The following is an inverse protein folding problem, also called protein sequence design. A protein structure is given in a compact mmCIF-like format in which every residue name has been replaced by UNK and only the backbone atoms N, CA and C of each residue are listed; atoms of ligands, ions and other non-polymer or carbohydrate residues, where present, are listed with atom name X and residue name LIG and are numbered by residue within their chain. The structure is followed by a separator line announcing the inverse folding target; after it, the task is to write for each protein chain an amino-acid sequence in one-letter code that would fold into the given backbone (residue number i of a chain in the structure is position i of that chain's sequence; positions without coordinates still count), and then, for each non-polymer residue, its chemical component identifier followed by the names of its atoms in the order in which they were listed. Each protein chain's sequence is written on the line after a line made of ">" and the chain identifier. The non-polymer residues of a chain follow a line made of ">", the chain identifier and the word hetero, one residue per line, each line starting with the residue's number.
data_IF_371620924498
#
_entry.id   IF_371620924498
#
_cell.length_a   1.000
_cell.length_b   1.000
_cell.length_c   1.000
_cell.angle_alpha   90.00
_cell.angle_beta   90.00
_cell.angle_gamma   90.00
#
_symmetry.space_group_name_H-M   'P 1'
#
loop_
_entity.id
_entity.type
_entity.pdbx_description
1 polymer ?
#
# COMPACT_ATOMS: atom_id res chain seq x y z
N UNK A 1 -17.14 -3.53 11.93
CA UNK A 1 -16.70 -3.50 10.55
C UNK A 1 -17.12 -4.48 9.72
N UNK A 2 -16.96 -3.87 8.74
CA UNK A 2 -17.49 -3.52 6.81
C UNK A 2 -16.16 -4.45 7.24
N UNK A 3 -16.88 -5.78 6.07
CA UNK A 3 -16.40 -7.18 5.35
C UNK A 3 -17.24 -7.38 3.95
N UNK A 4 -16.12 -8.12 2.91
CA UNK A 4 -16.63 -8.33 2.24
C UNK A 4 -16.47 -10.37 1.71
N UNK A 5 -17.17 -11.17 1.64
CA UNK A 5 -17.50 -12.66 1.57
C UNK A 5 -16.61 -12.79 0.48
N UNK A 6 -16.09 -12.18 -0.70
CA UNK A 6 -15.56 -12.85 -2.03
C UNK A 6 -13.95 -12.45 -1.57
N UNK A 7 -14.19 -11.32 -0.63
CA UNK A 7 -12.47 -10.78 -0.76
C UNK A 7 -11.64 -12.29 -0.35
N UNK A 8 -10.66 -11.99 -0.74
CA UNK A 8 -9.41 -12.98 -0.44
C UNK A 8 -8.72 -12.53 0.94
N UNK A 9 -8.35 -10.55 1.18
CA UNK A 9 -8.10 -10.45 2.58
C UNK A 9 -8.63 -9.92 3.45
N UNK A 10 -10.56 -10.28 3.30
CA UNK A 10 -11.26 -10.23 4.63
C UNK A 10 -11.05 -12.06 4.61
N UNK A 11 -10.85 -12.84 4.18
CA UNK A 11 -10.97 -14.30 4.26
C UNK A 11 -9.39 -14.50 5.35
N UNK A 12 -8.53 -13.47 5.04
CA UNK A 12 -7.05 -13.97 5.41
C UNK A 12 -7.24 -12.81 7.06
N UNK A 13 -7.98 -12.10 6.97
CA UNK A 13 -8.43 -11.31 8.49
C UNK A 13 -9.04 -12.33 9.31
N UNK A 14 -10.17 -12.66 8.60
CA UNK A 14 -11.24 -13.92 9.58
C UNK A 14 -10.47 -15.15 9.66
N UNK A 15 -9.30 -15.09 9.38
CA UNK A 15 -8.22 -16.40 9.72
C UNK A 15 -8.80 -17.40 8.72
N UNK A 16 -9.66 -17.70 8.26
CA UNK A 16 -10.36 -18.32 6.65
C UNK A 16 -8.86 -19.07 5.96
N UNK A 17 -8.42 -18.14 5.59
CA UNK A 17 -7.12 -18.40 4.33
C UNK A 17 -5.77 -18.37 5.28
N UNK A 18 -4.77 -18.80 5.61
CA UNK A 18 -3.53 -18.68 5.73
C UNK A 18 -2.70 -17.55 5.39
N UNK A 19 -1.80 -17.09 6.01
CA UNK A 19 -1.46 -15.81 5.55
C UNK A 19 -0.41 -16.22 6.76
N UNK A 20 1.06 -15.55 6.61
CA UNK A 20 2.70 -15.82 6.89
C UNK A 20 2.36 -13.90 7.69
N UNK A 21 1.84 -13.71 8.95
CA UNK A 21 1.52 -12.72 9.66
C UNK A 21 3.03 -12.05 10.18
N UNK A 22 2.89 -10.84 10.12
CA UNK A 22 4.08 -10.27 10.85
C UNK A 22 3.93 -9.18 11.96
N UNK A 23 2.56 -8.88 12.02
CA UNK A 23 2.13 -8.18 12.82
C UNK A 23 1.16 -7.57 12.81
N UNK A 24 0.01 -7.72 13.90
CA UNK A 24 -1.47 -7.68 13.86
C UNK A 24 -1.75 -6.44 15.13
N UNK A 25 -2.91 -5.69 14.99
CA UNK A 25 -3.30 -5.13 15.29
C UNK A 25 -4.97 -4.69 15.62
N UNK A 26 -5.82 -3.81 16.35
CA UNK A 26 -7.12 -3.95 16.13
C UNK A 26 -7.64 -3.50 14.60
N UNK A 27 -6.81 -2.54 13.99
CA UNK A 27 -7.57 -1.75 12.59
C UNK A 27 -6.41 -2.52 11.33
N UNK A 28 -5.33 -2.59 11.64
CA UNK A 28 -4.35 -3.51 10.51
C UNK A 28 -3.62 -5.15 10.75
N UNK A 29 -3.69 -5.58 9.65
CA UNK A 29 -2.65 -6.75 9.30
C UNK A 29 -1.65 -6.60 8.55
N UNK A 30 -0.60 -6.75 8.82
CA UNK A 30 0.60 -6.65 8.27
C UNK A 30 0.99 -8.60 7.90
N UNK A 31 1.46 -8.80 6.81
CA UNK A 31 1.76 -10.17 6.39
C UNK A 31 2.55 -9.99 5.64
N UNK A 32 3.17 -11.60 5.17
CA UNK A 32 4.61 -11.21 3.91
C UNK A 32 3.88 -11.50 2.61
N UNK A 33 4.13 -11.07 1.32
CA UNK A 33 3.40 -11.33 0.43
C UNK A 33 4.46 -12.53 0.10
N UNK A 34 3.07 -13.41 -0.53
CA UNK A 34 3.65 -14.59 -0.91
C UNK A 34 4.30 -14.53 -2.54
N UNK A 35 4.10 -13.58 -3.42
CA UNK A 35 5.04 -13.53 -4.19
C UNK A 35 6.27 -12.04 -3.88
N UNK A 36 7.18 -12.81 -3.44
CA UNK A 36 8.30 -12.06 -2.94
C UNK A 36 9.09 -10.95 -4.18
N UNK A 37 9.45 -9.45 -3.94
CA UNK A 37 10.00 -9.01 -5.33
C UNK A 37 11.54 -9.36 -4.26
N UNK A 38 11.46 -8.94 -3.40
CA UNK A 38 12.69 -9.22 -2.91
C UNK A 38 12.42 -9.59 -1.07
N UNK A 39 13.56 -10.12 -0.41
CA UNK A 39 13.12 -10.76 0.62
C UNK A 39 12.93 -9.62 1.83
N UNK A 40 11.48 -10.20 2.39
CA UNK A 40 11.10 -9.14 3.33
C UNK A 40 10.32 -8.34 2.68
N UNK A 41 9.51 -8.41 1.62
CA UNK A 41 8.39 -7.79 1.21
C UNK A 41 6.91 -8.01 1.81
N UNK A 42 6.85 -7.25 2.28
CA UNK A 42 5.29 -6.69 3.86
C UNK A 42 4.21 -6.52 2.95
N UNK A 43 2.91 -6.62 3.08
CA UNK A 43 1.43 -6.19 2.95
C UNK A 43 1.40 -5.80 4.34
N UNK A 44 0.75 -4.39 4.57
CA UNK A 44 -0.10 -3.71 5.44
C UNK A 44 -1.29 -3.77 4.77
N UNK A 45 -2.51 -4.40 5.07
CA UNK A 45 -3.85 -4.44 5.09
C UNK A 45 -4.62 -3.94 6.15
N UNK A 46 -5.46 -2.96 5.77
CA UNK A 46 -6.68 -2.55 6.59
C UNK A 46 -7.63 -4.17 7.17
N UNK A 47 -7.51 -4.05 8.59
CA UNK A 47 -8.83 -5.44 8.53
C UNK A 47 -10.15 -4.90 7.94
N UNK A 48 -10.51 -3.28 8.20
CA UNK A 48 -11.90 -3.00 7.83
C UNK A 48 -11.54 -2.95 6.44
N UNK A 49 -12.71 -3.72 5.33
CA UNK A 49 -12.82 -3.49 3.69
C UNK A 49 -13.18 -2.31 3.45
N UNK A 50 -12.03 -1.69 2.63
CA UNK A 50 -11.95 -0.41 1.74
C UNK A 50 -11.22 -1.10 0.57
N UNK A 51 -11.97 -0.55 -0.29
CA UNK A 51 -11.51 -1.33 -2.10
C UNK A 51 -10.14 -0.37 -2.26
N UNK A 52 -10.16 0.78 -2.26
CA UNK A 52 -8.97 1.42 -2.12
C UNK A 52 -8.87 2.68 -1.49
N UNK A 53 -7.88 3.74 -1.80
CA UNK A 53 -7.58 4.86 -0.79
C UNK A 53 -9.11 6.19 -1.38
N UNK A 54 -9.77 5.83 -2.48
CA UNK A 54 -10.57 6.99 -2.50
C UNK A 54 -12.26 6.19 -1.52
N UNK A 55 -12.25 4.85 -0.57
CA UNK A 55 -12.66 4.78 0.19
C UNK A 55 -12.35 4.85 1.90
N UNK A 56 -11.62 5.05 2.01
CA UNK A 56 -10.65 5.61 3.00
C UNK A 56 -11.76 6.72 3.73
N UNK A 57 -11.67 6.61 4.79
CA UNK A 57 -11.50 7.52 6.47
C UNK A 57 -10.60 7.89 7.24
N UNK A 58 -10.54 9.44 7.16
CA UNK A 58 -9.01 9.68 7.58
C UNK A 58 -8.24 8.90 8.70
N UNK A 59 -9.34 8.79 9.49
CA UNK A 59 -8.75 7.19 10.60
C UNK A 59 -8.31 6.07 10.50
N UNK A 60 -8.47 5.47 8.93
CA UNK A 60 -8.37 4.11 8.73
C UNK A 60 -6.87 4.82 7.47
N UNK A 61 -7.17 6.00 7.27
CA UNK A 61 -5.91 6.10 6.12
C UNK A 61 -4.32 6.63 7.32
N UNK A 62 -4.53 7.28 8.47
CA UNK A 62 -3.56 7.13 9.52
C UNK A 62 -2.99 5.56 10.22
N UNK A 63 -4.60 5.07 10.25
CA UNK A 63 -3.86 3.54 10.81
C UNK A 63 -3.25 2.75 10.04
N UNK A 64 -3.43 2.73 8.31
CA UNK A 64 -2.42 1.97 7.49
C UNK A 64 -0.70 2.77 7.35
N UNK A 65 -1.14 3.95 7.09
CA UNK A 65 0.46 4.73 7.04
C UNK A 65 1.15 4.14 8.76
N UNK A 66 0.84 4.81 9.83
CA UNK A 66 1.67 4.03 11.31
C UNK A 66 1.66 3.07 11.28
N UNK A 67 1.15 1.73 10.86
CA UNK A 67 1.56 0.41 10.82
C UNK A 67 2.81 0.37 9.67
N UNK A 68 2.78 0.74 8.74
CA UNK A 68 2.93 0.77 7.30
C UNK A 68 4.80 1.38 7.81
N UNK A 69 4.56 2.31 8.60
CA UNK A 69 6.09 2.68 9.03
C UNK A 69 6.48 2.14 10.26
N UNK A 70 5.73 1.59 10.78
CA UNK A 70 6.50 0.71 12.15
C UNK A 70 7.15 -0.50 11.42
N UNK A 71 6.11 -1.53 10.46
CA UNK A 71 6.76 -2.19 9.97
C UNK A 71 8.23 -1.88 9.07
N UNK A 72 7.80 -1.19 8.30
CA UNK A 72 9.35 -0.36 7.51
C UNK A 72 10.65 -0.21 8.66
N UNK A 73 10.30 0.33 9.36
CA UNK A 73 11.24 0.55 10.79
C UNK A 73 12.06 -1.62 10.89
N UNK A 74 11.13 -2.31 11.18
CA UNK A 74 11.37 -3.57 11.47
C UNK A 74 11.91 -4.09 10.17
N UNK A 75 11.78 -4.02 9.16
CA UNK A 75 12.25 -4.44 7.85
C UNK A 75 13.61 -4.23 7.48
N UNK A 76 14.32 -2.96 7.63
CA UNK A 76 15.38 -2.09 7.82
C UNK A 76 15.86 -2.71 8.93
N UNK A 77 15.72 -3.08 9.81
CA UNK A 77 16.63 -3.47 10.85
C UNK A 77 17.04 -5.23 11.01
N UNK A 78 15.74 -5.80 10.28
CA UNK A 78 15.86 -6.79 10.00
C UNK A 78 16.95 -7.72 8.72
N UNK A 79 16.87 -6.75 7.57
CA UNK A 79 17.08 -7.57 6.16
C UNK A 79 18.11 -5.57 5.58
N UNK A 80 18.39 -5.05 6.47
CA UNK A 80 19.43 -3.99 6.13
C UNK A 80 19.34 -3.88 4.46
N UNK A 81 18.14 -3.58 4.05
CA UNK A 81 18.28 -3.08 2.69
C UNK A 81 18.63 -1.68 2.39
N UNK A 82 18.63 -1.78 1.08
CA UNK A 82 19.70 -0.02 0.90
C UNK A 82 18.68 0.77 0.33
N UNK A 83 16.95 0.32 0.10
CA UNK A 83 16.16 1.25 -0.05
C UNK A 83 14.42 0.72 0.27
N UNK A 84 13.85 1.35 0.65
CA UNK A 84 12.70 0.64 0.79
C UNK A 84 11.31 1.46 -0.06
N UNK A 85 10.60 0.88 -1.13
CA UNK A 85 9.68 1.26 -1.46
C UNK A 85 8.47 0.88 -1.12
N UNK A 86 7.50 2.22 -0.75
CA UNK A 86 6.14 2.17 -0.28
C UNK A 86 5.14 1.91 -1.62
N UNK A 87 4.65 1.40 -1.37
CA UNK A 87 3.83 1.12 -2.84
C UNK A 87 2.11 0.53 -2.59
N UNK A 88 1.49 1.84 -3.40
CA UNK A 88 -0.33 1.67 -2.88
C UNK A 88 -0.61 1.80 -4.44
N UNK A 89 -1.73 0.97 -4.92
CA UNK A 89 -2.44 1.23 -5.90
C UNK A 89 -3.81 1.35 -5.86
N UNK A 90 -4.24 2.38 -6.92
CA UNK A 90 -6.02 2.30 -6.84
C UNK A 90 -6.01 2.05 -8.37
N UNK A 91 -7.25 1.16 -8.47
CA UNK A 91 -7.59 0.96 -9.60
C UNK A 91 -6.53 -0.03 -10.46
N UNK A 92 -7.66 -0.83 -11.61
CA UNK A 92 -6.52 -1.95 -12.85
C UNK A 92 -5.71 -1.24 -13.16
N UNK A 93 -5.78 0.12 -13.99
CA UNK A 93 -4.52 0.91 -14.58
C UNK A 93 -3.68 1.63 -14.06
N UNK A 94 -3.88 1.31 -12.64
CA UNK A 94 -2.54 1.56 -11.59
C UNK A 94 -1.88 0.46 -10.96
N UNK A 95 -2.21 -0.55 -11.53
CA UNK A 95 -1.60 -1.81 -10.99
C UNK A 95 -2.23 -2.50 -9.71
N UNK A 96 -3.55 -1.93 -9.20
CA UNK A 96 -4.20 -2.90 -8.17
C UNK A 96 -4.73 -4.12 -8.92
N UNK A 97 -4.23 -5.35 -8.10
CA UNK A 97 -4.95 -6.37 -8.40
C UNK A 97 -5.84 -6.89 -7.47
N UNK A 98 -5.60 -6.85 -5.75
CA UNK A 98 -6.44 -7.13 -5.11
C UNK A 98 -7.41 -6.04 -4.58
N UNK A 99 -8.71 -5.74 -5.03
CA UNK A 99 -9.47 -4.80 -4.62
C UNK A 99 -10.24 -4.56 -2.63
N UNK A 100 -9.07 -4.90 -2.32
CA UNK A 100 -9.03 -4.33 -0.43
C UNK A 100 -7.71 -3.36 -0.32
N UNK A 101 -7.91 -2.46 0.65
CA UNK A 101 -6.49 -1.59 0.53
C UNK A 101 -5.85 -2.22 1.06
N UNK A 102 -4.67 -2.19 0.79
CA UNK A 102 -2.95 -2.66 1.51
C UNK A 102 -1.85 -1.97 0.87
N UNK A 103 -0.67 -1.69 1.40
CA UNK A 103 0.23 -1.17 1.18
C UNK A 103 1.32 -2.31 1.37
N UNK A 104 2.17 -1.99 0.01
CA UNK A 104 3.43 -2.92 -0.19
C UNK A 104 4.65 -2.18 0.83
N UNK A 105 5.43 -2.92 1.37
CA UNK A 105 7.29 -2.35 2.03
C UNK A 105 7.53 -3.26 1.26
N UNK A 106 8.67 -2.79 0.27
CA UNK A 106 9.40 -3.80 -0.70
C UNK A 106 10.73 -3.19 -0.08
N UNK A 107 11.58 -4.15 0.36
CA UNK A 107 13.07 -3.87 0.56
C UNK A 107 13.59 -4.02 -0.89
N UNK A 108 14.73 -2.66 -0.89
CA UNK A 108 15.21 -2.47 -2.30
C UNK A 108 16.72 -2.76 -2.44
N UNK A 109 17.04 -2.86 -3.22
CA UNK A 109 18.69 -3.31 -3.83
C UNK A 109 19.18 -3.00 -4.75
N UNK A 110 20.24 -2.30 -5.04
CA UNK A 110 20.86 -1.79 -6.35
C UNK A 110 20.90 -3.42 -7.41
N UNK A 111 20.03 -2.51 -8.21
CA UNK A 111 20.35 -4.23 -9.47
C UNK A 111 19.45 -4.98 -9.48
N UNK A 112 18.42 -5.09 -8.43
CA UNK A 112 16.65 -5.67 -8.04
C UNK A 112 16.11 -6.25 -9.45
N UNK A 113 16.05 -5.86 -10.34
CA UNK A 113 15.07 -6.25 -11.25
C UNK A 113 13.89 -5.45 -11.34
N UNK A 114 13.58 -4.14 -10.25
CA UNK A 114 12.51 -3.52 -10.06
C UNK A 114 13.06 -2.40 -10.60
N UNK A 115 12.57 -1.46 -12.05
CA UNK A 115 12.42 -0.41 -12.26
C UNK A 115 11.51 0.65 -11.59
N UNK A 116 12.23 1.51 -11.31
CA UNK A 116 11.49 2.68 -10.92
C UNK A 116 11.16 4.08 -11.81
N UNK A 117 10.75 3.86 -13.24
CA UNK A 117 11.18 4.55 -14.44
C UNK A 117 9.94 4.88 -15.33
N UNK A 118 9.52 6.44 -15.52
CA UNK A 118 8.23 6.59 -15.46
C UNK A 118 8.14 7.42 -16.70
N UNK A 119 7.73 7.81 -17.87
CA UNK A 119 7.46 8.63 -18.73
C UNK A 119 7.28 10.26 -17.78
N UNK A 120 8.47 11.15 -17.94
CA UNK A 120 7.88 12.63 -17.34
C UNK A 120 7.52 13.80 -18.67
N UNK A 121 6.38 14.23 -18.25
CA UNK A 121 5.96 15.02 -19.27
C UNK A 121 6.37 16.66 -18.61
N UNK A 122 6.90 17.44 -19.32
CA UNK A 122 7.49 18.86 -18.70
C UNK A 122 6.42 19.92 -19.08
N UNK A 123 5.41 19.76 -18.86
CA UNK A 123 3.88 20.66 -19.00
C UNK A 123 4.41 22.24 -18.63
N UNK A 124 4.18 23.44 -19.72
CA UNK A 124 4.18 24.70 -18.89
C UNK A 124 3.52 24.87 -17.50
N UNK A 125 4.06 26.17 -16.78
CA UNK A 125 3.29 26.28 -15.66
C UNK A 125 2.17 26.67 -15.43
N UNK A 126 1.71 27.70 -16.55
CA UNK A 126 0.14 27.69 -16.90
C UNK A 126 -0.64 26.49 -16.44
N UNK A 127 0.09 25.32 -17.41
CA UNK A 127 -0.93 24.26 -17.21
C UNK A 127 -0.87 23.57 -15.89
N UNK A 128 0.43 23.54 -14.85
CA UNK A 128 0.04 23.57 -13.58
C UNK A 128 -0.43 24.21 -12.90
N UNK A 129 -0.95 25.22 -13.20
CA UNK A 129 -1.73 26.15 -12.46
C UNK A 129 -3.31 25.77 -12.74
N UNK A 130 -3.20 25.81 -13.92
CA UNK A 130 -5.17 25.34 -14.45
C UNK A 130 -5.06 23.88 -13.43
N UNK A 131 -3.93 22.63 -13.63
CA UNK A 131 -4.43 21.48 -12.95
C UNK A 131 -4.55 21.65 -11.70
N UNK A 132 -3.71 22.46 -10.70
CA UNK A 132 -3.69 22.85 -9.22
C UNK A 132 -5.15 23.60 -8.85
N UNK A 133 -6.00 24.44 -9.68
CA UNK A 133 -6.61 24.80 -9.38
C UNK A 133 -8.38 23.83 -9.37
N UNK A 134 -8.18 22.79 -10.30
CA UNK A 134 -9.07 21.67 -10.88
C UNK A 134 -9.20 20.81 -9.15
N UNK A 135 -8.05 20.56 -8.80
CA UNK A 135 -7.66 19.63 -7.51
C UNK A 135 -8.29 20.58 -6.50
N UNK A 136 -7.73 22.11 -6.20
CA UNK A 136 -8.27 22.91 -5.24
C UNK A 136 -9.90 22.63 -4.86
N UNK A 137 -10.25 23.25 -6.17
CA UNK A 137 -11.81 23.43 -6.31
C UNK A 137 -12.31 22.03 -5.52
N UNK A 138 -11.91 20.80 -6.48
CA UNK A 138 -12.29 19.46 -5.69
C UNK A 138 -12.11 19.19 -4.00
N UNK A 139 -10.65 19.90 -3.95
CA UNK A 139 -11.08 19.38 -2.20
C UNK A 139 -12.05 20.10 -1.07
N UNK A 140 -12.39 20.73 -1.76
CA UNK A 140 -13.65 21.49 -0.70
C UNK A 140 -12.68 22.19 0.77
#
# INVERSE_FOLDING_TARGET
>A
MRTDPSCVFCKIVAKQIPATVVHEDAETLAFMDIGQVNPGHVLVALKAHAENVFALEDAQAAAAFRTAARVARAIRSAFSPEGLSVYQANGKPAGQTVFHLHVHLVPRHDGDGMALTWPVKNPPREKLEEHAAKIRAALG
#
